data_IF_361250677728
#
_entry.id   IF_361250677728
#
_cell.length_a   1.000
_cell.length_b   1.000
_cell.length_c   1.000
_cell.angle_alpha   90.00
_cell.angle_beta   90.00
_cell.angle_gamma   90.00
#
_symmetry.space_group_name_H-M   'P 1'
#
loop_
_entity.id
_entity.type
_entity.pdbx_description
1 polymer ?
#
# COMPACT_ATOMS: atom_id res chain seq x y z
N UNK A 1 23.94 53.61 6.80
CA UNK A 1 22.78 52.60 6.16
C UNK A 1 22.82 52.31 4.85
N UNK A 2 23.34 52.96 3.65
CA UNK A 2 22.87 52.82 2.23
C UNK A 2 24.22 52.01 1.89
N UNK A 3 25.35 52.09 1.82
CA UNK A 3 27.05 51.40 1.89
C UNK A 3 26.77 50.06 2.33
N UNK A 4 26.14 49.87 3.76
CA UNK A 4 26.35 48.70 4.27
C UNK A 4 25.24 47.47 3.34
N UNK A 5 23.99 48.18 2.58
CA UNK A 5 23.09 47.64 1.91
C UNK A 5 23.66 47.48 0.61
N UNK A 6 24.59 48.32 0.09
CA UNK A 6 25.51 48.07 -0.41
C UNK A 6 26.49 46.60 -1.12
N UNK A 7 26.99 46.59 0.38
CA UNK A 7 28.04 45.15 0.58
C UNK A 7 27.22 44.34 0.58
N UNK A 8 25.94 44.35 1.21
CA UNK A 8 25.43 42.94 1.77
C UNK A 8 24.73 42.50 0.20
N UNK A 9 24.23 43.44 -0.67
CA UNK A 9 23.53 42.69 -1.57
C UNK A 9 24.76 42.56 -2.40
N UNK A 10 26.38 43.34 -2.58
CA UNK A 10 27.16 42.36 -3.79
C UNK A 10 27.53 41.16 -2.74
N UNK A 11 27.70 40.65 -1.40
CA UNK A 11 28.15 39.51 -0.44
C UNK A 11 27.06 38.46 -1.41
N UNK A 12 25.92 38.47 -1.37
CA UNK A 12 24.86 38.50 -1.85
C UNK A 12 24.92 37.72 -3.35
N UNK A 13 25.19 38.08 -4.11
CA UNK A 13 25.12 38.31 -5.55
C UNK A 13 26.68 37.08 -5.73
N UNK A 14 27.53 37.39 -5.17
CA UNK A 14 28.80 36.54 -5.19
C UNK A 14 28.73 35.16 -4.60
N UNK A 15 27.51 35.02 -3.71
CA UNK A 15 27.22 33.51 -3.44
C UNK A 15 26.75 32.94 -4.31
N UNK A 16 25.57 33.67 -5.26
CA UNK A 16 24.73 32.99 -6.12
C UNK A 16 25.84 32.52 -7.85
N UNK A 17 27.17 33.15 -7.65
CA UNK A 17 28.25 32.71 -9.03
C UNK A 17 29.08 31.77 -8.17
N UNK A 18 28.60 31.04 -7.26
CA UNK A 18 30.33 30.51 -6.96
C UNK A 18 29.24 28.91 -6.99
N UNK A 19 28.24 28.40 -7.09
CA UNK A 19 27.33 27.29 -7.75
C UNK A 19 27.11 26.78 -9.50
N UNK A 20 28.51 27.55 -9.74
CA UNK A 20 28.47 27.38 -11.47
C UNK A 20 29.35 26.50 -11.73
N UNK A 21 29.79 25.31 -11.39
CA UNK A 21 30.64 24.30 -11.40
C UNK A 21 30.08 22.96 -12.41
N UNK A 22 30.02 23.62 -13.77
CA UNK A 22 29.31 22.51 -14.78
C UNK A 22 30.74 21.60 -14.82
N UNK A 23 30.57 20.72 -14.00
CA UNK A 23 31.26 19.57 -14.30
C UNK A 23 31.00 18.68 -15.45
N UNK A 24 31.93 18.47 -16.25
CA UNK A 24 31.94 18.18 -17.99
C UNK A 24 31.24 16.68 -17.16
N UNK A 25 30.22 16.28 -17.69
CA UNK A 25 29.72 14.92 -17.80
C UNK A 25 30.57 14.07 -18.40
N UNK A 26 31.19 13.10 -18.15
CA UNK A 26 32.53 12.07 -18.15
C UNK A 26 31.91 11.62 -19.41
N UNK A 27 32.61 11.52 -20.28
CA UNK A 27 32.62 11.14 -22.10
C UNK A 27 32.96 9.36 -21.29
N UNK A 28 31.77 8.90 -20.60
CA UNK A 28 31.95 7.49 -20.66
C UNK A 28 32.00 6.96 -22.04
N UNK A 29 32.97 6.08 -22.49
CA UNK A 29 33.07 6.03 -23.79
C UNK A 29 33.00 4.48 -24.19
N UNK A 30 32.97 3.72 -23.74
CA UNK A 30 33.00 2.34 -23.30
C UNK A 30 31.45 1.81 -22.32
N UNK A 31 31.35 0.46 -22.55
CA UNK A 31 30.05 -0.15 -22.02
C UNK A 31 30.48 -0.10 -20.74
N UNK A 32 31.35 -1.25 -20.35
CA UNK A 32 32.26 -1.19 -19.25
C UNK A 32 32.71 0.20 -18.46
N UNK A 33 32.81 1.13 -18.90
CA UNK A 33 32.91 2.57 -17.93
C UNK A 33 31.53 2.42 -17.63
N UNK A 34 30.69 2.90 -18.28
CA UNK A 34 29.24 3.31 -17.94
C UNK A 34 29.19 2.31 -17.06
N UNK A 35 28.82 0.77 -17.36
CA UNK A 35 28.62 -0.27 -16.19
C UNK A 35 29.38 -0.01 -14.53
N UNK A 36 30.72 0.04 -14.68
CA UNK A 36 30.86 0.77 -13.33
C UNK A 36 30.90 1.76 -12.73
N UNK A 37 30.59 2.82 -13.38
CA UNK A 37 29.98 4.14 -13.31
C UNK A 37 28.78 3.85 -12.33
N UNK A 38 27.82 3.51 -12.79
CA UNK A 38 26.69 3.38 -12.38
C UNK A 38 26.76 2.34 -11.18
N UNK A 39 27.48 1.35 -11.19
CA UNK A 39 27.31 0.60 -10.19
C UNK A 39 28.28 1.17 -8.35
N UNK A 40 29.21 2.18 -9.19
CA UNK A 40 29.74 2.81 -8.23
C UNK A 40 28.67 3.65 -7.46
N UNK A 41 27.43 4.46 -8.62
CA UNK A 41 26.53 5.32 -7.94
C UNK A 41 25.80 4.23 -7.23
N UNK A 42 25.16 3.46 -7.63
CA UNK A 42 24.05 2.70 -6.80
C UNK A 42 24.93 2.36 -5.33
N UNK A 43 25.91 1.80 -5.19
CA UNK A 43 26.54 1.78 -3.86
C UNK A 43 26.48 2.93 -2.71
N UNK A 44 26.64 4.32 -3.56
CA UNK A 44 27.12 5.48 -3.28
C UNK A 44 25.38 5.80 -2.94
N UNK A 45 24.27 5.30 -2.93
CA UNK A 45 22.90 5.46 -3.19
C UNK A 45 22.89 6.75 -4.04
N UNK A 46 23.47 6.91 -4.75
CA UNK A 46 23.21 7.79 -5.55
C UNK A 46 22.24 7.62 -6.92
N UNK A 47 21.12 7.66 -6.51
CA UNK A 47 20.40 6.56 -7.59
C UNK A 47 19.56 7.43 -8.84
N UNK A 48 19.84 8.65 -8.80
CA UNK A 48 19.94 9.17 -10.16
C UNK A 48 20.78 9.52 -11.02
N UNK A 49 21.94 9.37 -10.49
CA UNK A 49 23.01 9.67 -11.59
C UNK A 49 23.60 7.99 -12.22
N UNK A 50 22.93 6.94 -11.14
CA UNK A 50 22.89 5.39 -11.52
C UNK A 50 22.31 5.35 -13.02
N UNK A 51 20.69 5.67 -12.39
CA UNK A 51 19.94 5.61 -13.98
C UNK A 51 20.14 6.26 -14.75
N UNK A 52 20.52 7.46 -15.03
CA UNK A 52 21.44 8.21 -15.97
C UNK A 52 22.40 7.51 -16.96
N UNK A 53 23.48 6.72 -16.05
CA UNK A 53 24.49 5.66 -16.66
C UNK A 53 23.89 4.33 -17.43
N UNK A 54 22.75 3.72 -16.71
CA UNK A 54 22.37 2.89 -17.19
C UNK A 54 21.63 2.69 -17.87
N UNK A 55 20.65 4.10 -18.30
CA UNK A 55 20.11 4.25 -19.24
C UNK A 55 20.99 4.35 -20.88
N UNK A 56 22.06 5.26 -20.58
CA UNK A 56 22.95 5.74 -21.55
C UNK A 56 23.94 4.26 -22.11
N UNK A 57 23.91 3.40 -20.82
CA UNK A 57 24.28 2.23 -21.37
C UNK A 57 23.40 0.80 -22.24
N UNK A 58 21.90 1.21 -21.90
CA UNK A 58 20.47 1.30 -22.79
C UNK A 58 20.69 1.23 -24.34
N UNK A 59 21.00 2.45 -24.23
CA UNK A 59 20.98 3.58 -25.44
C UNK A 59 22.27 3.20 -26.50
N UNK A 60 23.43 3.09 -25.58
CA UNK A 60 24.53 3.15 -26.67
C UNK A 60 25.20 1.42 -27.05
N UNK A 61 24.28 0.81 -25.97
CA UNK A 61 24.89 -0.69 -26.34
C UNK A 61 23.82 -1.66 -25.93
N UNK A 62 22.60 -1.93 -26.54
CA UNK A 62 21.92 -2.41 -26.23
C UNK A 62 22.03 -4.09 -26.64
N UNK A 63 23.47 -5.02 -27.45
CA UNK A 63 23.27 -5.75 -27.54
C UNK A 63 24.60 -6.18 -26.65
N UNK A 64 25.46 -5.17 -25.64
CA UNK A 64 26.16 -5.14 -25.02
C UNK A 64 26.26 -6.25 -23.76
N UNK A 65 27.14 -7.06 -23.36
CA UNK A 65 27.48 -7.85 -22.52
C UNK A 65 27.20 -7.60 -20.82
N UNK A 66 26.80 -6.11 -20.39
CA UNK A 66 26.20 -6.15 -19.33
C UNK A 66 24.90 -5.68 -19.73
N UNK A 67 24.22 -5.65 -20.93
CA UNK A 67 22.70 -4.60 -21.23
C UNK A 67 21.78 -5.38 -20.56
N UNK A 68 21.68 -6.81 -20.73
CA UNK A 68 20.18 -7.47 -19.53
C UNK A 68 20.21 -7.24 -17.89
N UNK A 69 21.89 -7.12 -17.82
CA UNK A 69 22.04 -6.79 -16.18
C UNK A 69 21.93 -5.56 -15.81
N UNK A 70 22.15 -4.17 -17.13
CA UNK A 70 21.73 -3.28 -16.66
C UNK A 70 20.29 -2.88 -17.16
N UNK A 71 19.76 -3.04 -17.61
CA UNK A 71 18.25 -3.58 -17.37
C UNK A 71 17.63 -4.39 -16.08
N UNK A 72 17.88 -4.90 -15.78
CA UNK A 72 17.80 -5.29 -13.92
C UNK A 72 18.25 -4.37 -12.86
N UNK A 73 18.73 -3.94 -12.95
CA UNK A 73 19.70 -2.98 -12.16
C UNK A 73 18.58 -1.63 -12.16
N UNK A 74 18.39 -1.27 -13.09
CA UNK A 74 17.73 0.19 -13.90
C UNK A 74 16.35 0.23 -13.22
N UNK A 75 15.62 -1.11 -13.25
CA UNK A 75 14.43 -1.66 -12.62
C UNK A 75 14.66 -1.30 -10.96
N UNK A 76 15.81 -1.65 -10.68
CA UNK A 76 16.42 -1.59 -8.97
C UNK A 76 16.63 -0.27 -8.61
N UNK A 77 17.38 0.23 -9.85
CA UNK A 77 17.59 2.03 -8.96
C UNK A 77 16.37 2.57 -9.31
N UNK A 78 15.12 2.46 -10.11
CA UNK A 78 14.09 3.20 -9.80
C UNK A 78 13.48 2.80 -8.75
N UNK A 79 12.58 1.49 -8.42
CA UNK A 79 12.45 1.29 -7.20
C UNK A 79 13.40 2.40 -5.95
N UNK A 80 14.12 1.78 -5.85
CA UNK A 80 15.48 2.83 -4.58
C UNK A 80 15.14 4.49 -4.76
N UNK A 81 14.68 5.03 -6.03
CA UNK A 81 14.63 6.55 -6.58
C UNK A 81 13.09 6.62 -5.70
N UNK A 82 12.60 5.19 -5.74
CA UNK A 82 10.47 5.66 -5.25
C UNK A 82 9.54 6.21 -6.44
N UNK A 83 10.22 5.67 -7.52
CA UNK A 83 9.50 5.66 -8.95
C UNK A 83 9.11 4.62 -9.39
N UNK A 84 7.59 4.43 -8.98
CA UNK A 84 7.04 3.14 -9.16
C UNK A 84 6.28 2.97 -9.98
N UNK A 85 6.21 4.22 -10.91
CA UNK A 85 5.59 3.77 -12.64
C UNK A 85 6.80 3.44 -13.55
N UNK A 86 8.26 3.90 -13.55
CA UNK A 86 9.39 3.55 -13.93
C UNK A 86 9.56 2.11 -13.23
N UNK A 87 9.45 1.97 -12.32
CA UNK A 87 10.07 0.66 -12.07
C UNK A 87 8.91 -0.86 -12.99
N UNK A 88 7.40 -0.59 -12.74
CA UNK A 88 6.81 -0.91 -13.48
C UNK A 88 6.86 -0.92 -15.51
N UNK A 89 6.97 0.08 -15.98
CA UNK A 89 7.69 0.07 -17.21
C UNK A 89 8.83 -0.63 -17.92
N UNK A 90 9.65 -0.23 -16.85
CA UNK A 90 10.79 -1.21 -17.02
C UNK A 90 10.97 -2.04 -17.24
N UNK A 91 10.31 -2.91 -15.84
CA UNK A 91 10.17 -4.37 -15.46
C UNK A 91 9.21 -4.84 -16.67
N UNK A 92 8.25 -4.28 -17.42
CA UNK A 92 7.58 -4.76 -18.44
C UNK A 92 7.93 -5.07 -19.81
N UNK A 93 9.03 -4.17 -20.41
CA UNK A 93 10.10 -3.99 -21.17
C UNK A 93 11.15 -5.50 -21.12
N UNK A 94 11.66 -5.65 -19.78
CA UNK A 94 12.59 -6.72 -19.40
C UNK A 94 11.85 -7.76 -19.63
N UNK A 95 10.59 -7.82 -19.27
CA UNK A 95 10.10 -9.56 -19.87
C UNK A 95 9.37 -9.41 -20.82
N UNK A 96 9.10 -8.54 -21.58
CA UNK A 96 9.45 -8.59 -22.99
C UNK A 96 10.07 -9.19 -24.02
N UNK A 97 10.73 -8.51 -23.69
CA UNK A 97 12.51 -8.38 -24.30
C UNK A 97 13.40 -9.63 -24.73
N UNK A 98 12.80 -10.34 -23.26
CA UNK A 98 13.56 -10.94 -21.96
C UNK A 98 12.85 -11.92 -21.51
N UNK A 99 11.72 -12.67 -21.88
CA UNK A 99 11.09 -13.90 -20.93
C UNK A 99 11.72 -14.86 -20.68
N UNK A 100 13.00 -15.59 -21.35
CA UNK A 100 13.59 -16.63 -20.52
C UNK A 100 14.80 -16.38 -20.17
N UNK A 101 15.28 -15.11 -19.41
CA UNK A 101 16.47 -14.91 -18.58
C UNK A 101 16.44 -15.30 -17.23
N UNK A 102 16.93 -15.38 -16.47
CA UNK A 102 16.98 -16.91 -15.21
C UNK A 102 16.80 -16.11 -14.24
N UNK A 103 16.74 -14.47 -14.37
CA UNK A 103 16.46 -13.20 -14.02
C UNK A 103 15.32 -12.93 -13.95
N UNK A 104 14.30 -13.58 -15.05
CA UNK A 104 12.90 -12.76 -15.23
C UNK A 104 11.90 -12.41 -13.94
N UNK A 105 11.81 -13.60 -13.19
CA UNK A 105 11.03 -13.60 -12.22
C UNK A 105 11.45 -12.57 -11.35
N UNK A 106 12.83 -12.25 -11.29
CA UNK A 106 13.02 -10.74 -10.31
C UNK A 106 12.49 -9.41 -10.88
N UNK A 107 12.19 -9.36 -12.15
CA UNK A 107 11.31 -8.17 -12.73
C UNK A 107 10.12 -8.14 -12.48
N UNK A 108 9.44 -9.59 -12.44
CA UNK A 108 8.09 -9.51 -11.49
C UNK A 108 7.59 -9.61 -10.68
N UNK A 109 9.00 -9.75 -9.56
CA UNK A 109 8.52 -9.52 -8.46
C UNK A 109 8.72 -8.13 -7.71
N UNK A 110 9.81 -7.15 -8.59
CA UNK A 110 10.05 -5.73 -8.50
C UNK A 110 8.68 -5.10 -8.96
N UNK A 111 7.71 -5.20 -9.94
CA UNK A 111 6.37 -4.48 -9.91
C UNK A 111 5.56 -4.64 -9.37
N UNK A 112 5.22 -6.09 -8.38
CA UNK A 112 4.87 -6.23 -7.35
C UNK A 112 5.51 -5.58 -6.10
N UNK A 113 6.77 -5.35 -6.01
CA UNK A 113 7.24 -4.51 -4.68
C UNK A 113 7.10 -3.17 -5.00
N UNK A 114 7.12 -2.43 -6.09
CA UNK A 114 7.08 -1.13 -6.24
C UNK A 114 5.50 -0.53 -6.02
N UNK A 115 4.64 -1.54 -6.42
CA UNK A 115 3.41 -1.63 -6.15
C UNK A 115 2.67 -1.21 -5.24
N UNK A 116 3.53 -2.29 -4.14
CA UNK A 116 3.32 -2.67 -2.61
C UNK A 116 3.98 -1.46 -1.30
N UNK A 117 4.78 -0.79 -1.87
CA UNK A 117 5.48 0.06 -1.53
C UNK A 117 4.94 1.68 -2.02
N UNK A 118 4.18 1.70 -2.97
CA UNK A 118 3.37 2.78 -3.47
C UNK A 118 2.55 3.68 -2.64
N UNK A 119 2.71 4.71 -2.16
CA UNK A 119 1.89 5.16 -1.10
C UNK A 119 2.24 5.32 0.37
N UNK A 120 3.07 4.76 0.71
CA UNK A 120 4.17 4.09 1.69
C UNK A 120 5.14 5.59 2.02
N UNK A 121 4.66 6.72 1.95
CA UNK A 121 5.42 7.88 2.24
C UNK A 121 6.24 8.23 3.17
N UNK A 122 7.16 9.16 3.17
CA UNK A 122 8.11 9.02 4.62
C UNK A 122 7.34 9.59 5.20
N UNK A 123 5.88 10.93 5.15
CA UNK A 123 5.22 11.09 6.15
C UNK A 123 4.62 9.65 7.38
N UNK A 124 4.03 8.66 6.50
CA UNK A 124 3.53 7.73 7.57
C UNK A 124 4.26 7.08 8.73
N UNK A 125 5.92 7.70 8.74
CA UNK A 125 6.26 7.21 9.78
C UNK A 125 6.51 8.47 11.04
N UNK A 126 5.79 9.60 10.85
CA UNK A 126 5.40 10.55 11.75
C UNK A 126 4.04 10.75 11.89
N UNK A 127 3.12 10.05 11.30
CA UNK A 127 1.55 10.18 11.05
C UNK A 127 1.27 8.78 11.15
N UNK A 128 0.61 7.89 11.99
CA UNK A 128 -0.12 6.64 11.72
C UNK A 128 -1.51 7.29 10.86
N UNK A 129 -1.51 6.85 10.22
CA UNK A 129 -2.58 6.48 9.41
C UNK A 129 -2.73 5.39 9.04
N UNK A 130 -4.63 4.92 9.11
CA UNK A 130 -5.10 3.50 8.92
C UNK A 130 -5.17 3.42 6.92
N UNK A 131 -3.81 2.18 6.99
CA UNK A 131 -3.93 2.29 5.61
C UNK A 131 -5.37 2.05 4.80
N UNK A 132 -5.98 1.00 5.77
CA UNK A 132 -7.27 0.51 5.13
C UNK A 132 -7.95 1.19 4.97
N UNK A 133 -8.10 2.48 4.96
CA UNK A 133 -8.97 3.49 4.75
C UNK A 133 -8.75 4.50 3.21
N UNK A 134 -7.75 3.80 2.60
CA UNK A 134 -6.80 5.33 1.73
C UNK A 134 -7.14 3.82 0.62
N UNK A 135 -7.50 4.46 -0.74
CA UNK A 135 -7.65 4.31 -1.89
C UNK A 135 -6.45 2.54 -1.91
N UNK A 136 -7.16 1.48 -2.37
CA UNK A 136 -6.89 0.36 -2.35
C UNK A 136 -5.99 0.04 -3.87
N UNK A 137 -5.91 1.16 -5.17
CA UNK A 137 -5.35 1.30 -5.85
C UNK A 137 -3.82 0.12 -6.21
N UNK A 138 -3.21 0.60 -6.24
CA UNK A 138 -1.76 0.20 -5.86
C UNK A 138 -1.70 -0.92 -4.92
N UNK A 139 -2.80 -1.40 -3.93
CA UNK A 139 -2.70 -2.50 -3.17
C UNK A 139 -3.35 -3.63 -4.04
N UNK A 140 -4.37 -3.08 -4.83
CA UNK A 140 -4.74 -4.42 -6.12
C UNK A 140 -3.34 -4.82 -6.85
N UNK A 141 -3.01 -3.46 -7.29
CA UNK A 141 -2.33 -3.78 -8.32
C UNK A 141 -0.66 -4.76 -8.03
N UNK A 142 -0.36 -4.33 -6.49
CA UNK A 142 0.37 -5.39 -5.85
C UNK A 142 0.34 -6.71 -5.86
N UNK A 143 -1.03 -6.98 -5.41
CA UNK A 143 -1.90 -8.05 -5.49
C UNK A 143 -1.43 -9.04 -6.51
N UNK A 144 -2.31 -8.19 -7.51
CA UNK A 144 -1.90 -8.62 -9.23
C UNK A 144 -0.61 -9.55 -9.51
N UNK A 145 0.12 -7.99 -9.17
CA UNK A 145 1.33 -8.46 -9.72
C UNK A 145 2.37 -9.86 -8.98
N UNK A 146 2.26 -9.77 -7.98
CA UNK A 146 2.39 -10.28 -7.27
C UNK A 146 1.77 -12.12 -7.64
N UNK A 147 0.54 -12.25 -7.47
CA UNK A 147 -0.28 -13.58 -8.58
C UNK A 147 0.24 -13.75 -9.47
N UNK A 148 0.84 -13.12 -9.77
CA UNK A 148 1.36 -13.13 -11.61
C UNK A 148 2.79 -14.12 -11.54
N UNK A 149 3.98 -13.41 -10.48
CA UNK A 149 4.94 -14.00 -9.97
C UNK A 149 4.44 -15.63 -9.68
N UNK A 150 3.80 -15.67 -8.78
CA UNK A 150 3.43 -17.15 -7.85
C UNK A 150 3.12 -17.94 -8.93
N UNK A 151 1.64 -17.60 -10.05
CA UNK A 151 1.52 -18.30 -11.09
C UNK A 151 2.21 -18.96 -12.41
N UNK A 152 3.44 -17.40 -12.92
CA UNK A 152 4.58 -17.89 -13.41
C UNK A 152 5.87 -18.66 -13.04
N UNK A 153 6.25 -18.35 -11.55
CA UNK A 153 7.61 -18.52 -11.00
C UNK A 153 7.20 -19.47 -9.62
N UNK A 154 6.36 -20.10 -9.39
CA UNK A 154 5.76 -20.69 -7.90
C UNK A 154 7.37 -21.22 -7.15
N UNK A 155 8.06 -21.64 -8.06
CA UNK A 155 9.78 -21.78 -6.99
C UNK A 155 10.96 -20.74 -6.99
N UNK A 156 10.46 -19.65 -7.44
CA UNK A 156 11.00 -18.48 -7.57
C UNK A 156 11.56 -18.10 -5.61
N UNK A 157 13.02 -16.94 -6.03
CA UNK A 157 13.26 -17.21 -4.60
C UNK A 157 12.45 -16.08 -3.94
N UNK A 158 11.80 -15.38 -4.53
CA UNK A 158 11.17 -14.54 -4.17
C UNK A 158 9.31 -15.20 -3.37
N UNK A 159 9.13 -16.43 -3.87
CA UNK A 159 7.52 -16.62 -4.26
C UNK A 159 7.56 -17.02 -2.47
N UNK A 160 8.44 -17.09 -1.66
CA UNK A 160 7.60 -17.30 0.19
C UNK A 160 7.97 -15.31 0.37
N UNK A 161 8.09 -14.05 0.11
CA UNK A 161 8.19 -13.31 0.18
C UNK A 161 6.31 -12.79 0.03
N UNK A 162 6.42 -12.85 -1.53
CA UNK A 162 5.33 -12.70 -2.04
C UNK A 162 4.17 -13.19 -1.50
N UNK A 163 4.19 -14.50 -1.23
CA UNK A 163 3.15 -15.13 -0.53
C UNK A 163 2.69 -14.39 1.12
N UNK A 164 3.83 -13.96 1.75
CA UNK A 164 3.28 -12.98 2.87
C UNK A 164 3.06 -11.91 2.82
N UNK A 165 3.66 -11.16 1.43
CA UNK A 165 2.46 -10.10 0.53
C UNK A 165 1.32 -10.05 0.59
N UNK A 166 0.88 -10.65 -0.26
CA UNK A 166 -0.48 -11.46 -0.85
C UNK A 166 -1.50 -11.08 0.42
N UNK A 167 -0.78 -12.18 1.95
CA UNK A 167 -1.69 -12.02 3.08
C UNK A 167 -2.03 -11.13 3.52
N UNK A 168 -0.68 -10.40 3.68
CA UNK A 168 -0.91 -8.85 4.30
C UNK A 168 -1.85 -8.07 2.90
N UNK A 169 -1.80 -7.78 1.98
CA UNK A 169 -2.80 -6.94 1.55
C UNK A 169 -4.00 -7.44 0.84
N UNK A 170 -4.24 -9.01 0.69
CA UNK A 170 -6.05 -9.35 1.08
C UNK A 170 -6.41 -9.19 2.25
N UNK A 171 -6.06 -9.03 3.68
CA UNK A 171 -6.53 -8.62 4.85
C UNK A 171 -6.77 -7.20 4.56
N UNK A 172 -5.69 -5.95 3.94
CA UNK A 172 -5.81 -4.92 3.70
C UNK A 172 -6.81 -4.48 2.83
N UNK A 173 -7.00 -5.46 1.91
CA UNK A 173 -8.10 -5.38 0.88
C UNK A 173 -9.68 -5.35 1.60
N UNK A 174 -9.69 -6.83 2.19
CA UNK A 174 -10.96 -7.23 2.93
C UNK A 174 -11.33 -5.91 3.83
N UNK A 175 -10.28 -5.82 4.60
CA UNK A 175 -10.80 -4.62 5.85
C UNK A 175 -11.28 -3.23 5.20
N UNK A 176 -10.69 -2.82 3.99
CA UNK A 176 -11.01 -1.63 3.21
C UNK A 176 -12.51 -1.77 2.85
N UNK A 177 -13.22 -3.07 2.44
CA UNK A 177 -14.25 -3.51 2.07
C UNK A 177 -15.74 -2.71 3.00
N UNK A 178 -14.62 -3.66 4.42
CA UNK A 178 -15.67 -3.38 5.57
C UNK A 178 -15.80 -1.69 5.57
N UNK A 179 -14.42 -1.04 6.04
CA UNK A 179 -15.03 0.34 6.12
C UNK A 179 -15.74 1.13 5.43
N UNK A 180 -15.64 0.65 3.83
CA UNK A 180 -16.80 1.27 3.01
C UNK A 180 -18.53 0.77 2.95
N UNK A 181 -18.32 -0.54 3.61
CA UNK A 181 -19.57 -0.91 4.06
C UNK A 181 -20.24 -0.21 5.50
N UNK A 182 -19.18 0.12 6.18
CA UNK A 182 -20.10 1.17 7.28
C UNK A 182 -19.87 2.45 7.04
N UNK A 183 -19.42 3.08 5.83
CA UNK A 183 -19.63 4.45 5.44
C UNK A 183 -20.92 4.39 4.38
N UNK A 184 -21.43 3.11 3.94
CA UNK A 184 -22.77 2.90 3.54
C UNK A 184 -23.81 2.78 4.32
N UNK A 185 -24.25 2.36 5.45
CA UNK A 185 -24.64 1.95 6.77
C UNK A 185 -25.15 3.94 7.22
N UNK A 186 -24.24 4.46 7.25
CA UNK A 186 -24.38 5.85 7.65
C UNK A 186 -25.09 6.69 6.83
N UNK A 187 -25.10 6.39 5.55
CA UNK A 187 -25.36 7.13 4.41
C UNK A 187 -26.93 6.81 3.93
N UNK A 188 -27.58 5.00 4.66
CA UNK A 188 -28.72 4.39 4.41
C UNK A 188 -28.84 3.65 2.97
N UNK A 189 -27.67 3.62 2.19
CA UNK A 189 -27.56 2.41 1.13
C UNK A 189 -26.83 1.48 1.68
N UNK A 190 -28.11 0.60 2.03
CA UNK A 190 -28.09 -1.01 2.52
C UNK A 190 -27.57 -1.97 1.77
N UNK A 191 -28.27 -1.76 0.12
CA UNK A 191 -28.04 -2.61 -0.59
C UNK A 191 -26.67 -2.52 -1.18
N UNK A 192 -25.89 -1.61 -1.08
CA UNK A 192 -24.29 -1.32 -1.45
C UNK A 192 -23.59 -1.81 -0.07
N UNK A 193 -23.76 -1.69 1.11
CA UNK A 193 -23.41 -1.68 2.55
C UNK A 193 -22.97 -3.73 2.11
N UNK A 194 -24.51 -4.32 2.11
CA UNK A 194 -24.33 -5.72 1.91
C UNK A 194 -23.65 -6.10 0.82
N UNK A 195 -23.38 -5.41 -0.58
CA UNK A 195 -22.87 -5.74 -1.55
C UNK A 195 -21.46 -6.42 -0.91
N UNK A 196 -20.67 -4.87 -0.21
CA UNK A 196 -19.81 -5.07 0.22
C UNK A 196 -19.22 -6.50 1.38
N UNK A 197 -20.22 -6.52 1.73
CA UNK A 197 -19.99 -7.62 2.64
C UNK A 197 -20.00 -8.85 2.09
N UNK A 198 -20.85 -9.09 1.59
CA UNK A 198 -20.77 -10.30 0.14
C UNK A 198 -19.65 -10.69 -0.31
N UNK A 199 -18.84 -9.36 -1.34
CA UNK A 199 -17.44 -9.02 -1.72
C UNK A 199 -16.24 -9.80 -0.87
N UNK A 200 -16.62 -9.32 -0.01
CA UNK A 200 -15.51 -9.92 1.23
C UNK A 200 -15.50 -11.76 1.01
N UNK A 201 -16.87 -12.06 1.45
CA UNK A 201 -16.96 -13.18 1.37
C UNK A 201 -16.72 -13.99 0.44
N UNK A 202 -16.74 -13.80 -0.93
CA UNK A 202 -16.97 -14.41 -2.49
C UNK A 202 -15.12 -14.13 -2.54
N UNK A 203 -14.16 -13.29 -2.23
CA UNK A 203 -13.01 -12.78 -2.51
C UNK A 203 -11.85 -12.82 -1.38
N UNK A 204 -12.45 -12.80 -0.14
CA UNK A 204 -11.47 -12.96 0.98
C UNK A 204 -12.04 -13.84 2.28
N UNK A 205 -12.24 -14.94 1.88
CA UNK A 205 -12.70 -15.56 2.70
C UNK A 205 -12.14 -15.97 3.77
N UNK A 206 -10.88 -16.40 3.70
CA UNK A 206 -9.45 -16.74 4.50
C UNK A 206 -9.25 -15.30 5.74
N UNK A 207 -9.68 -14.43 4.94
CA UNK A 207 -9.09 -12.60 6.40
C UNK A 207 -9.94 -12.95 7.49
N UNK A 208 -9.38 -11.57 8.60
CA UNK A 208 -9.98 -11.14 9.69
C UNK A 208 -10.64 -10.52 9.51
N UNK A 209 -11.32 -10.25 8.62
CA UNK A 209 -12.21 -9.29 7.73
C UNK A 209 -13.78 -10.18 7.84
N UNK A 210 -13.91 -11.24 7.68
CA UNK A 210 -14.79 -12.50 7.19
C UNK A 210 -15.91 -12.00 8.74
N UNK A 211 -15.45 -11.88 9.63
CA UNK A 211 -16.17 -11.64 11.28
C UNK A 211 -17.22 -10.83 10.44
N UNK A 212 -16.93 -9.46 10.21
CA UNK A 212 -17.11 -8.32 10.34
C UNK A 212 -18.33 -8.24 9.17
N UNK A 213 -17.81 -9.17 7.92
CA UNK A 213 -18.39 -9.23 6.84
C UNK A 213 -19.57 -9.59 7.09
N UNK A 214 -19.41 -10.72 7.48
CA UNK A 214 -21.07 -11.60 8.15
C UNK A 214 -22.14 -10.75 8.98
N UNK A 215 -21.23 -9.84 9.76
CA UNK A 215 -22.20 -9.19 10.98
C UNK A 215 -22.72 -7.69 9.86
N UNK A 216 -22.01 -7.01 9.09
CA UNK A 216 -22.36 -5.92 8.01
C UNK A 216 -23.62 -7.07 6.91
N UNK A 217 -23.54 -8.17 6.50
CA UNK A 217 -24.58 -8.60 6.14
C UNK A 217 -25.96 -9.40 6.65
N UNK A 218 -25.89 -9.60 7.80
CA UNK A 218 -26.63 -9.78 8.92
C UNK A 218 -27.54 -8.64 8.73
N UNK A 219 -26.86 -7.28 9.22
CA UNK A 219 -27.88 -5.89 9.46
C UNK A 219 -28.49 -5.75 7.68
N UNK A 220 -27.47 -5.30 6.81
CA UNK A 220 -27.99 -5.00 5.71
C UNK A 220 -28.93 -5.65 4.59
N UNK A 221 -29.58 -6.98 5.30
CA UNK A 221 -30.66 -8.06 4.92
C UNK A 221 -31.64 -7.94 6.04
N UNK A 222 -31.47 -7.54 7.19
CA UNK A 222 -32.32 -6.95 7.83
C UNK A 222 -33.49 -5.55 7.38
N UNK A 223 -32.16 -4.28 7.46
CA UNK A 223 -32.58 -3.11 7.13
C UNK A 223 -33.16 -3.38 5.07
N UNK A 224 -33.24 -4.21 4.85
CA UNK A 224 -33.64 -4.69 3.77
C UNK A 224 -34.90 -5.80 3.27
N UNK A 225 -35.73 -5.96 4.73
CA UNK A 225 -36.76 -6.70 5.10
C UNK A 225 -36.41 -7.76 4.27
N UNK A 226 -35.54 -8.65 4.41
CA UNK A 226 -34.96 -10.06 3.98
C UNK A 226 -34.78 -10.90 4.83
N UNK A 227 -35.47 -11.27 5.99
CA UNK A 227 -35.30 -11.50 6.96
C UNK A 227 -34.62 -13.70 7.27
N UNK A 228 -34.95 -13.77 5.84
CA UNK A 228 -34.44 -15.19 5.91
C UNK A 228 -32.97 -15.57 5.37
N UNK A 229 -32.28 -14.35 4.91
CA UNK A 229 -30.78 -14.07 4.81
C UNK A 229 -30.46 -13.77 5.71
N UNK A 230 -30.98 -12.67 6.57
CA UNK A 230 -30.43 -11.82 7.51
C UNK A 230 -30.22 -13.01 8.62
N UNK A 231 -31.09 -13.92 8.76
CA UNK A 231 -31.30 -15.43 9.97
C UNK A 231 -30.05 -16.18 9.23
N UNK A 232 -29.84 -16.98 7.88
CA UNK A 232 -28.91 -17.92 7.50
C UNK A 232 -27.43 -17.02 7.72
N UNK A 233 -26.89 -15.76 7.59
CA UNK A 233 -25.52 -15.18 7.98
C UNK A 233 -25.51 -14.84 9.01
N UNK A 234 -26.52 -14.73 10.19
CA UNK A 234 -26.67 -14.66 11.38
C UNK A 234 -26.19 -16.18 12.20
N UNK A 235 -26.41 -17.41 11.95
CA UNK A 235 -26.29 -18.75 12.02
C UNK A 235 -24.80 -19.13 11.73
N UNK A 236 -24.32 -18.55 10.49
CA UNK A 236 -23.21 -18.92 10.40
C UNK A 236 -21.66 -17.71 11.00
N UNK A 237 -22.42 -16.59 11.66
CA UNK A 237 -21.79 -15.93 12.08
C UNK A 237 -21.57 -16.19 13.86
N UNK A 238 -22.53 -16.75 14.12
CA UNK A 238 -22.60 -17.34 15.41
C UNK A 238 -22.13 -18.64 15.34
N UNK A 239 -21.80 -19.66 14.89
CA UNK A 239 -21.25 -21.13 14.80
C UNK A 239 -19.89 -20.55 14.46
N UNK A 240 -19.32 -19.84 13.51
CA UNK A 240 -17.82 -19.68 13.81
C UNK A 240 -17.17 -18.70 14.45
N UNK A 241 -17.85 -17.73 14.78
CA UNK A 241 -17.06 -16.23 15.82
C UNK A 241 -18.54 -15.96 16.66
N UNK A 242 -18.58 -16.86 17.41
CA UNK A 242 -19.68 -16.55 18.81
C UNK A 242 -18.89 -15.33 19.30
N UNK A 243 -17.89 -15.16 19.43
CA UNK A 243 -17.20 -13.85 20.29
C UNK A 243 -17.26 -12.28 19.69
N UNK A 244 -17.91 -12.16 18.66
CA UNK A 244 -17.79 -11.23 17.71
C UNK A 244 -19.48 -10.38 18.71
N UNK A 245 -18.53 -9.04 18.88
CA UNK A 245 -18.89 -7.84 19.40
C UNK A 245 -20.47 -7.84 19.18
N UNK A 246 -21.12 -8.05 18.37
CA UNK A 246 -22.55 -7.26 17.29
C UNK A 246 -23.35 -8.42 17.58
N UNK A 247 -22.73 -9.46 18.45
CA UNK A 247 -23.77 -10.57 19.32
C UNK A 247 -23.99 -10.22 20.95
N UNK A 248 -25.34 -10.74 20.79
CA UNK A 248 -25.34 -10.29 22.69
C UNK A 248 -25.11 -11.72 23.26
N UNK A 249 -25.07 -11.74 24.63
CA UNK A 249 -24.81 -13.06 25.22
C UNK A 249 -26.03 -14.06 24.80
N UNK A 250 -27.24 -13.78 24.61
CA UNK A 250 -28.12 -14.98 24.34
C UNK A 250 -27.96 -15.30 22.83
N UNK A 251 -27.01 -14.93 21.45
CA UNK A 251 -26.50 -14.65 20.67
C UNK A 251 -27.15 -13.81 19.53
N UNK A 252 -28.48 -13.25 20.18
CA UNK A 252 -28.98 -12.52 19.23
C UNK A 252 -28.10 -11.45 18.46
N UNK A 253 -28.44 -11.08 17.11
CA UNK A 253 -28.00 -10.06 16.76
C UNK A 253 -28.21 -8.65 17.30
N UNK A 254 -27.25 -7.43 17.62
CA UNK A 254 -27.37 -6.04 18.38
C UNK A 254 -27.32 -5.15 16.66
N UNK A 255 -28.37 -4.95 16.70
CA UNK A 255 -28.76 -4.19 15.29
C UNK A 255 -28.56 -2.79 15.46
N UNK A 256 -28.74 -1.89 16.67
CA UNK A 256 -28.25 -0.66 17.18
C UNK A 256 -26.49 -0.41 17.63
N UNK A 257 -25.81 -1.99 16.81
CA UNK A 257 -24.09 -1.68 17.09
C UNK A 257 -23.46 -0.93 16.05
N UNK A 258 -23.96 -0.93 15.15
CA UNK A 258 -23.30 -0.24 13.33
C UNK A 258 -23.79 1.50 13.99
N UNK A 259 -25.00 1.56 14.64
CA UNK A 259 -25.78 2.68 14.81
C UNK A 259 -25.34 3.70 15.72
N UNK A 260 -24.61 3.63 17.07
CA UNK A 260 -24.22 3.93 17.74
C UNK A 260 -22.92 5.10 17.21
N UNK A 261 -23.53 6.34 17.68
CA UNK A 261 -22.55 7.34 17.50
C UNK A 261 -22.20 7.23 18.81
N UNK A 262 -20.89 6.79 19.01
CA UNK A 262 -20.11 6.49 20.22
C UNK A 262 -19.68 7.91 20.27
N UNK A 263 -19.81 8.23 21.81
CA UNK A 263 -19.62 9.71 22.42
C UNK A 263 -19.00 10.65 21.48
N UNK A 264 -18.79 11.49 20.79
CA UNK A 264 -18.31 12.16 19.74
C UNK A 264 -17.68 13.25 21.50
N UNK A 265 -16.17 13.01 21.38
CA UNK A 265 -14.78 13.98 22.29
C UNK A 265 -15.43 15.48 21.96
N UNK A 266 -15.60 16.27 22.78
CA UNK A 266 -15.32 17.60 22.55
C UNK A 266 -14.30 18.27 21.75
N UNK A 267 -13.46 17.42 22.34
CA UNK A 267 -12.00 17.51 21.22
C UNK A 267 -11.87 17.05 19.76
N UNK A 268 -12.52 16.31 19.52
CA UNK A 268 -12.55 15.93 18.09
C UNK A 268 -14.08 17.07 17.32
N UNK A 269 -14.62 17.24 17.64
CA UNK A 269 -15.64 18.40 17.33
C UNK A 269 -14.62 19.81 16.70
N UNK A 270 -13.90 20.34 18.32
CA UNK A 270 -13.00 21.53 18.25
C UNK A 270 -12.18 21.46 16.82
N UNK A 271 -11.15 20.46 16.92
CA UNK A 271 -10.02 19.61 16.53
C UNK A 271 -10.33 19.64 15.11
N UNK A 272 -11.28 19.36 15.03
CA UNK A 272 -11.95 18.44 12.93
C UNK A 272 -11.52 17.14 13.04
N UNK A 273 -11.44 16.17 14.44
CA UNK A 273 -10.79 15.35 14.55
C UNK A 273 -9.00 15.16 14.32
N UNK A 274 -8.12 16.01 14.27
CA UNK A 274 -6.86 16.54 14.38
C UNK A 274 -6.43 15.36 15.17
N UNK A 275 -7.20 15.36 16.60
CA UNK A 275 -6.57 14.95 17.81
C UNK A 275 -6.90 13.53 18.33
N UNK A 276 -8.57 13.78 18.10
CA UNK A 276 -9.27 12.65 18.13
C UNK A 276 -10.24 12.26 17.53
N UNK A 277 -9.87 11.04 16.75
CA UNK A 277 -10.48 10.40 15.59
C UNK A 277 -11.66 9.65 16.13
N UNK A 278 -12.16 9.64 17.17
CA UNK A 278 -13.89 8.70 17.51
C UNK A 278 -14.35 8.73 16.22
N UNK A 279 -14.37 7.35 15.47
CA UNK A 279 -15.66 6.94 14.74
C UNK A 279 -16.75 6.57 15.66
N UNK A 280 -17.41 6.64 14.65
CA UNK A 280 -19.01 6.10 15.19
C UNK A 280 -18.46 4.80 15.20
N UNK A 281 -18.86 3.44 15.79
CA UNK A 281 -18.64 2.06 15.74
C UNK A 281 -18.78 1.82 14.32
N UNK A 282 -18.76 0.99 14.16
CA UNK A 282 -18.49 0.65 12.92
C UNK A 282 -18.34 -0.93 12.95
N UNK A 283 -18.21 -2.19 12.08
CA UNK A 283 -18.01 -3.06 12.36
C UNK A 283 -16.21 -3.22 11.92
N UNK A 284 -15.62 -3.26 13.04
CA UNK A 284 -14.22 -3.16 13.49
C UNK A 284 -13.53 -4.18 14.33
N UNK A 285 -13.21 -5.53 14.20
CA UNK A 285 -13.10 -6.39 15.12
C UNK A 285 -11.44 -7.02 14.56
N UNK A 286 -11.00 -5.93 14.51
CA UNK A 286 -9.30 -6.20 13.84
C UNK A 286 -8.70 -6.59 15.37
N UNK A 287 -8.52 -5.79 16.45
CA UNK A 287 -8.01 -5.98 17.90
C UNK A 287 -8.60 -7.70 18.48
N UNK A 288 -9.68 -8.57 17.71
CA UNK A 288 -10.06 -9.45 18.52
C UNK A 288 -9.74 -10.62 17.04
N UNK A 289 -9.52 -10.40 15.70
CA UNK A 289 -9.41 -11.54 14.84
C UNK A 289 -8.12 -11.37 13.68
N UNK A 290 -7.32 -10.12 14.11
CA UNK A 290 -6.36 -10.23 13.32
C UNK A 290 -5.18 -9.93 14.12
N UNK A 291 -4.23 -10.95 13.65
CA UNK A 291 -3.16 -10.70 14.96
C UNK A 291 -2.22 -9.63 15.00
N UNK A 292 -2.04 -8.96 13.61
CA UNK A 292 -1.28 -7.60 13.62
C UNK A 292 -1.79 -6.59 14.04
N UNK A 293 -3.00 -6.50 15.13
CA UNK A 293 -3.76 -5.57 15.81
C UNK A 293 -3.88 -6.10 16.98
N UNK A 294 -3.77 -7.40 17.31
CA UNK A 294 -3.60 -8.15 19.13
C UNK A 294 -2.35 -7.91 19.33
N UNK A 295 -1.40 -7.52 18.64
CA UNK A 295 -0.14 -6.94 19.49
C UNK A 295 0.43 -5.63 19.41
N UNK A 296 -0.49 -5.03 18.91
CA UNK A 296 0.07 -3.24 18.78
C UNK A 296 -0.64 -3.17 20.15
N UNK A 297 0.10 -1.50 20.63
CA UNK A 297 0.13 -1.14 21.91
C UNK A 297 -1.60 -0.53 21.90
N UNK A 298 -2.50 -1.22 22.75
CA UNK A 298 -3.92 -0.74 22.57
C UNK A 298 -3.65 1.11 22.94
N UNK A 299 -4.30 1.89 22.47
CA UNK A 299 -4.63 3.62 22.96
C UNK A 299 -5.21 3.28 24.52
N UNK A 300 -4.44 4.28 25.15
CA UNK A 300 -5.31 3.91 26.73
C UNK A 300 -6.32 4.12 26.64
N UNK A 301 -7.25 3.17 27.38
CA UNK A 301 -8.63 3.39 27.82
C UNK A 301 -9.20 4.40 28.49
N UNK A 302 -9.68 5.37 27.70
CA UNK A 302 -10.04 6.59 27.53
C UNK A 302 -10.43 6.46 29.56
N UNK A 303 -10.26 6.99 30.63
CA UNK A 303 -10.85 7.90 31.81
C UNK A 303 -11.49 9.28 31.59
#
# INVERSE_FOLDING_TARGET
MRVLQLLLLGGLLALITACSNTDREPEYTSEADLYEAAQAQMRRSQWETAISNLQSLEENFPFGTYAEQAQLELIYAYYRSGDADMVSATADRFIRLHPQHRNVDYAYYMKGLSSFTEGRGMFERVLPTDLTQRDPGAARDSLDHFAQLLTRFPDSIYASDAKRRMLYLRNLLARYEIHVANYYFKRGAYVAATNRGRYVLENFDTTPAVPDALAVMVQGYELLDMPELSAQMLDILKLNYPDHPALNDDGSFDFQYSSDEGDRSWLSLITFGLFDKSEPPGFDTRELYNPEYQDAPQPPSGV
#
